data_IF_212445735151
#
_entry.id   IF_212445735151
#
_cell.length_a   1.000
_cell.length_b   1.000
_cell.length_c   1.000
_cell.angle_alpha   90.00
_cell.angle_beta   90.00
_cell.angle_gamma   90.00
#
_symmetry.space_group_name_H-M   'P 1'
#
loop_
_entity.id
_entity.type
_entity.pdbx_description
1 polymer ?
#
# COMPACT_ATOMS: atom_id res chain seq x y z
N UNK A 1 -2.32 -35.18 6.56
CA UNK A 1 -3.35 -34.44 5.76
C UNK A 1 -2.77 -33.51 5.12
N UNK A 2 -2.72 -32.93 3.69
CA UNK A 2 -2.51 -32.20 3.11
C UNK A 2 -3.30 -30.84 3.32
N UNK A 3 -3.18 -29.91 3.95
CA UNK A 3 -3.73 -28.79 4.32
C UNK A 3 -3.62 -27.71 3.40
N UNK A 4 -5.05 -27.57 2.47
CA UNK A 4 -4.85 -26.77 1.05
C UNK A 4 -4.43 -25.39 1.25
N UNK A 5 -3.35 -25.45 1.41
CA UNK A 5 -2.64 -24.03 1.56
C UNK A 5 -3.49 -22.45 0.38
N UNK A 6 -4.21 -23.13 -0.52
CA UNK A 6 -5.18 -22.20 -1.70
C UNK A 6 -6.33 -21.63 -0.56
N UNK A 7 -6.58 -22.29 0.60
CA UNK A 7 -7.83 -21.33 1.21
C UNK A 7 -7.30 -20.38 2.10
N UNK A 8 -6.28 -20.73 2.94
CA UNK A 8 -5.45 -19.49 3.44
C UNK A 8 -5.31 -18.29 3.22
N UNK A 9 -4.73 -18.48 1.61
CA UNK A 9 -4.53 -17.29 0.86
C UNK A 9 -5.66 -16.61 -0.03
N UNK A 10 -6.83 -17.44 0.21
CA UNK A 10 -7.72 -17.10 -0.06
C UNK A 10 -8.98 -16.17 1.02
N UNK A 11 -8.30 -16.58 2.04
CA UNK A 11 -9.05 -15.70 3.31
C UNK A 11 -8.19 -14.69 3.34
N UNK A 12 -6.52 -14.94 3.19
CA UNK A 12 -6.01 -13.48 3.13
C UNK A 12 -6.61 -12.51 2.39
N UNK A 13 -6.60 -12.93 1.03
CA UNK A 13 -6.77 -11.68 -0.37
C UNK A 13 -8.53 -11.40 -0.07
N UNK A 14 -8.76 -12.17 0.81
CA UNK A 14 -10.83 -11.44 0.79
C UNK A 14 -10.38 -10.36 2.20
N UNK A 15 -9.70 -10.77 3.77
CA UNK A 15 -9.43 -9.76 4.30
C UNK A 15 -8.74 -8.87 3.68
N UNK A 16 -7.70 -8.70 2.61
CA UNK A 16 -6.89 -7.74 2.20
C UNK A 16 -8.24 -6.85 0.84
N UNK A 17 -9.05 -7.55 0.38
CA UNK A 17 -9.81 -6.50 -0.44
C UNK A 17 -11.18 -6.20 0.51
N UNK A 18 -11.49 -6.40 1.37
CA UNK A 18 -12.49 -5.69 2.50
C UNK A 18 -11.76 -4.25 3.28
N UNK A 19 -10.73 -4.62 3.56
CA UNK A 19 -9.59 -3.76 4.11
C UNK A 19 -9.54 -2.52 3.14
N UNK A 20 -9.20 -2.27 1.57
CA UNK A 20 -9.64 -1.85 0.52
C UNK A 20 -11.05 -0.64 0.18
N UNK A 21 -11.54 -2.05 -0.03
CA UNK A 21 -13.28 -1.59 0.06
C UNK A 21 -13.49 -0.48 0.90
N UNK A 22 -13.37 -1.23 2.27
CA UNK A 22 -13.18 0.12 3.34
C UNK A 22 -12.63 1.64 3.13
N UNK A 23 -11.15 1.39 2.68
CA UNK A 23 -10.39 2.69 2.46
C UNK A 23 -11.43 3.42 1.64
N UNK A 24 -11.73 2.69 0.60
CA UNK A 24 -12.51 3.08 -0.49
C UNK A 24 -13.85 4.13 -0.20
N UNK A 25 -14.05 3.32 0.72
CA UNK A 25 -15.71 4.19 1.41
C UNK A 25 -14.63 5.06 2.62
N UNK A 26 -13.85 5.43 2.41
CA UNK A 26 -13.10 6.70 3.86
C UNK A 26 -12.82 6.76 4.72
N UNK A 27 -12.75 5.10 4.94
CA UNK A 27 -12.18 4.62 6.33
C UNK A 27 -10.31 4.27 6.45
N UNK A 28 -9.85 5.35 5.85
CA UNK A 28 -8.52 5.45 5.99
C UNK A 28 -7.96 5.67 7.08
N UNK A 29 -6.93 5.24 7.74
CA UNK A 29 -6.52 5.71 9.38
C UNK A 29 -5.89 7.22 9.36
N UNK A 30 -5.09 7.71 8.25
CA UNK A 30 -4.68 9.07 8.44
C UNK A 30 -6.15 9.63 7.08
N UNK A 31 -6.42 10.75 7.45
CA UNK A 31 -7.05 11.37 6.17
C UNK A 31 -6.69 11.54 5.14
N UNK A 32 -6.38 11.44 3.97
CA UNK A 32 -6.02 11.68 2.80
C UNK A 32 -6.92 12.50 2.16
N UNK A 33 -6.73 13.83 1.28
CA UNK A 33 -7.27 14.77 0.61
C UNK A 33 -7.29 14.31 -0.92
N UNK A 34 -9.00 14.72 -1.63
CA UNK A 34 -8.78 14.01 -3.11
C UNK A 34 -7.72 14.28 -3.97
N UNK A 35 -7.30 13.57 -4.55
CA UNK A 35 -6.10 13.34 -5.39
C UNK A 35 -5.50 11.44 -5.44
N UNK A 36 -5.31 11.42 -6.49
CA UNK A 36 -4.46 9.60 -6.98
C UNK A 36 -3.54 9.37 -5.71
N UNK A 37 -4.03 8.63 -4.56
CA UNK A 37 -2.84 7.99 -4.08
C UNK A 37 -2.99 5.97 -4.01
N UNK A 38 -1.48 5.95 -3.71
CA UNK A 38 -0.88 5.02 -4.14
C UNK A 38 -1.36 3.91 -2.34
N UNK A 39 -1.80 2.77 -2.33
CA UNK A 39 -2.33 1.48 -1.46
C UNK A 39 -1.47 0.79 -1.72
N UNK A 40 -0.53 -0.14 -0.87
CA UNK A 40 -0.28 -1.23 -0.33
C UNK A 40 -0.81 -1.95 0.46
N UNK A 41 -1.38 -3.29 0.48
CA UNK A 41 -1.83 -4.30 1.67
C UNK A 41 -1.21 -5.06 1.42
N UNK A 42 -0.83 -5.39 2.87
CA UNK A 42 -0.05 -6.73 2.62
C UNK A 42 -0.55 -7.83 4.17
N UNK A 43 -0.56 -9.10 4.25
CA UNK A 43 -0.96 -9.90 5.24
C UNK A 43 -0.51 -11.27 5.64
N UNK A 44 -0.33 -11.60 6.61
CA UNK A 44 0.21 -13.21 6.35
C UNK A 44 -0.88 -14.07 6.94
N UNK A 45 -0.87 -15.28 6.05
CA UNK A 45 -1.61 -16.15 5.63
C UNK A 45 -1.10 -17.39 6.20
N UNK A 46 -1.70 -18.18 7.04
CA UNK A 46 -1.47 -18.64 8.26
C UNK A 46 -2.49 -20.15 8.52
N UNK A 47 -2.34 -21.39 8.70
CA UNK A 47 -2.84 -22.66 8.40
C UNK A 47 -4.13 -23.16 9.36
N UNK A 48 -4.30 -22.07 10.46
CA UNK A 48 -5.28 -22.19 11.74
C UNK A 48 -6.52 -21.12 11.62
N UNK A 49 -5.49 -19.90 11.58
CA UNK A 49 -6.12 -18.69 11.87
C UNK A 49 -5.19 -17.76 11.53
N UNK A 50 -5.40 -16.68 11.23
CA UNK A 50 -4.51 -15.36 10.66
C UNK A 50 -3.76 -14.95 11.93
N UNK A 51 -2.34 -14.70 11.82
CA UNK A 51 -1.75 -13.69 12.79
C UNK A 51 -2.84 -12.53 13.30
N UNK A 52 -2.91 -13.01 14.89
CA UNK A 52 -3.65 -12.05 15.60
C UNK A 52 -2.46 -11.60 16.86
N UNK A 53 -1.34 -10.58 15.85
CA UNK A 53 -0.38 -10.47 17.14
C UNK A 53 -0.84 -9.71 18.14
N UNK A 54 0.34 -10.05 19.20
CA UNK A 54 0.03 -8.77 20.30
C UNK A 54 0.13 -7.25 19.65
N UNK A 55 -0.70 -6.55 20.65
CA UNK A 55 -0.26 -4.80 20.78
C UNK A 55 1.51 -4.88 20.48
N UNK A 56 2.16 -5.38 20.96
CA UNK A 56 3.04 -4.78 21.44
C UNK A 56 4.15 -5.42 19.82
N UNK A 57 3.87 -6.57 19.13
CA UNK A 57 4.04 -7.15 17.86
C UNK A 57 3.67 -6.08 16.79
N UNK A 58 2.96 -5.40 16.84
CA UNK A 58 1.93 -4.56 16.22
C UNK A 58 2.97 -3.60 15.87
N UNK A 59 3.10 -2.70 17.19
CA UNK A 59 4.02 -1.34 17.14
C UNK A 59 5.55 -2.12 16.88
N UNK A 60 5.72 -3.24 17.16
CA UNK A 60 7.26 -3.39 16.97
C UNK A 60 7.66 -3.43 15.25
N UNK A 61 6.35 -3.56 15.01
CA UNK A 61 6.52 -4.46 13.43
C UNK A 61 6.20 -2.68 12.88
N UNK A 62 5.56 -2.07 13.10
CA UNK A 62 4.94 -0.48 12.94
C UNK A 62 6.40 0.24 13.00
N UNK A 63 7.17 0.32 14.35
CA UNK A 63 8.44 0.68 14.38
C UNK A 63 9.31 0.09 13.37
N UNK A 64 9.53 -0.76 12.40
CA UNK A 64 10.46 -0.98 11.70
C UNK A 64 9.75 -0.24 10.54
N UNK A 65 8.47 -0.16 10.12
CA UNK A 65 7.72 -0.21 8.95
C UNK A 65 7.90 1.53 8.79
N UNK A 66 7.93 2.33 9.89
CA UNK A 66 8.55 3.91 10.02
C UNK A 66 9.95 3.88 8.98
N UNK A 67 10.72 3.09 9.58
CA UNK A 67 12.30 3.14 8.43
C UNK A 67 11.74 2.98 6.81
N UNK A 68 10.75 2.61 6.12
CA UNK A 68 10.12 2.70 4.97
C UNK A 68 10.24 4.44 4.92
N UNK A 69 10.54 4.47 3.43
CA UNK A 69 10.71 6.29 2.85
C UNK A 69 9.51 6.01 1.45
N UNK A 70 8.21 5.88 1.95
CA UNK A 70 7.36 5.74 0.69
C UNK A 70 7.52 6.82 -0.05
N UNK A 71 7.28 6.76 -1.39
CA UNK A 71 8.03 7.89 -2.32
C UNK A 71 8.73 8.71 -2.11
N UNK A 72 9.78 8.68 -1.29
CA UNK A 72 11.27 9.28 -0.72
C UNK A 72 10.29 10.39 0.62
N UNK A 73 8.97 9.99 1.52
CA UNK A 73 8.55 10.75 2.27
C UNK A 73 9.20 9.95 3.54
N UNK A 74 9.97 10.59 4.12
CA UNK A 74 10.29 10.59 5.48
C UNK A 74 9.09 10.28 7.18
N UNK A 75 9.15 9.20 7.43
CA UNK A 75 8.32 8.83 8.35
C UNK A 75 8.33 9.25 10.07
N UNK A 76 7.84 10.25 10.46
CA UNK A 76 7.63 10.69 12.05
C UNK A 76 6.45 9.83 12.56
N UNK A 77 6.55 9.67 13.76
CA UNK A 77 5.08 9.77 15.05
C UNK A 77 4.27 10.79 14.88
N UNK A 78 3.05 10.12 14.25
CA UNK A 78 1.86 11.34 14.12
C UNK A 78 1.20 11.41 15.77
N UNK A 79 1.33 13.13 16.08
CA UNK A 79 0.68 12.75 17.34
C UNK A 79 -0.80 13.31 18.27
N UNK A 80 -1.10 13.88 17.21
CA UNK A 80 -2.74 14.05 16.82
C UNK A 80 -2.98 14.49 15.73
N UNK A 81 -4.63 13.85 15.13
CA UNK A 81 -5.24 14.26 14.21
C UNK A 81 -6.65 14.38 14.72
N UNK A 82 -7.44 15.88 14.48
CA UNK A 82 -8.70 16.03 14.48
C UNK A 82 -8.65 15.99 16.62
N UNK A 83 -8.03 16.43 17.21
CA UNK A 83 -8.04 16.08 18.64
C UNK A 83 -7.94 14.65 19.71
N UNK A 84 -7.84 13.98 18.31
CA UNK A 84 -7.78 12.40 18.38
C UNK A 84 -6.00 11.91 18.31
N UNK A 85 -5.86 11.11 19.42
CA UNK A 85 -4.35 10.61 18.96
C UNK A 85 -4.66 9.37 17.96
N UNK A 86 -3.76 9.31 17.27
CA UNK A 86 -3.58 7.83 16.58
C UNK A 86 -2.94 6.61 17.47
N UNK A 87 -3.27 5.23 16.72
CA UNK A 87 -2.52 4.31 17.77
C UNK A 87 -1.34 4.56 17.41
N UNK A 88 -0.38 3.67 18.29
CA UNK A 88 1.01 4.18 18.45
C UNK A 88 1.75 3.60 17.09
N UNK A 89 1.01 2.31 16.38
CA UNK A 89 1.79 1.62 15.97
C UNK A 89 0.96 2.55 13.91
N UNK A 90 0.89 3.75 14.15
CA UNK A 90 0.63 4.61 12.71
C UNK A 90 1.70 5.64 12.83
N UNK A 91 2.68 5.91 12.04
CA UNK A 91 3.32 6.70 11.91
C UNK A 91 3.24 7.73 10.25
N UNK A 92 3.49 8.49 9.95
CA UNK A 92 3.04 9.70 8.97
C UNK A 92 4.09 10.54 8.45
N UNK A 93 4.20 11.50 7.44
CA UNK A 93 4.69 12.31 7.00
C UNK A 93 4.19 13.20 7.50
N UNK A 94 5.08 14.32 7.88
CA UNK A 94 4.11 15.51 8.63
C UNK A 94 4.26 16.85 7.34
N UNK A 95 3.59 17.34 6.91
CA UNK A 95 1.82 17.65 6.94
C UNK A 95 0.58 17.63 5.98
N UNK A 96 -0.30 17.61 6.17
CA UNK A 96 -1.59 18.18 5.04
C UNK A 96 -1.89 19.20 5.13
N UNK A 97 -1.24 19.93 5.91
CA UNK A 97 -2.05 21.41 6.34
C UNK A 97 -1.12 22.55 5.42
N UNK A 98 -1.68 22.25 4.43
CA UNK A 98 -1.63 22.80 2.83
C UNK A 98 -2.64 22.87 1.88
N UNK A 99 -2.45 23.83 0.75
CA UNK A 99 -3.51 23.63 -0.39
C UNK A 99 -2.76 22.74 -1.46
N UNK A 100 -1.17 21.88 -0.40
CA UNK A 100 -0.90 21.31 -1.96
C UNK A 100 -0.64 19.80 -0.71
N UNK A 101 -1.35 18.51 -1.03
CA UNK A 101 -1.17 17.65 0.21
C UNK A 101 -0.63 16.69 -0.12
N UNK A 102 0.32 16.48 -0.17
CA UNK A 102 1.35 15.12 -0.12
C UNK A 102 1.55 14.73 1.03
N UNK A 103 1.43 13.11 1.16
CA UNK A 103 1.68 13.10 2.08
C UNK A 103 2.08 11.55 2.16
N UNK A 104 2.98 10.42 3.31
CA UNK A 104 2.93 9.23 3.33
C UNK A 104 2.34 8.46 4.65
N UNK A 105 1.91 7.33 4.89
CA UNK A 105 1.53 6.66 6.11
C UNK A 105 1.51 5.20 5.89
N UNK A 106 2.37 4.77 6.59
CA UNK A 106 2.55 3.41 7.61
C UNK A 106 1.41 2.69 8.77
N UNK A 107 0.62 1.77 8.55
CA UNK A 107 -0.37 1.40 9.77
C UNK A 107 -0.24 -0.19 10.18
N UNK A 108 -0.29 -0.58 10.96
CA UNK A 108 -0.26 -2.38 11.47
C UNK A 108 -1.51 -2.42 12.05
N UNK A 109 -2.53 -2.86 12.02
CA UNK A 109 -3.39 -3.09 12.76
C UNK A 109 -3.73 -4.61 13.33
N UNK A 110 -4.52 -4.67 14.18
CA UNK A 110 -4.57 -6.23 14.96
C UNK A 110 -4.58 -7.23 14.50
N UNK A 111 -5.16 -6.94 13.10
CA UNK A 111 -5.31 -8.09 12.51
C UNK A 111 -3.71 -8.75 11.74
N UNK A 112 -2.32 -8.35 11.65
CA UNK A 112 -1.82 -8.37 11.47
C UNK A 112 -1.53 -7.63 9.97
N UNK A 113 -2.87 -7.04 9.46
CA UNK A 113 -2.62 -6.11 7.90
C UNK A 113 -1.15 -5.11 8.23
N UNK A 114 -0.25 -5.09 7.30
CA UNK A 114 0.42 -4.06 6.87
C UNK A 114 -0.39 -3.14 6.12
N UNK A 115 -0.62 -1.87 6.81
CA UNK A 115 -1.05 -1.01 6.08
C UNK A 115 0.37 0.06 5.14
N UNK A 116 0.47 0.21 3.96
CA UNK A 116 1.08 1.08 3.19
C UNK A 116 0.50 2.35 2.27
N UNK A 117 0.71 3.77 2.27
CA UNK A 117 -0.18 4.25 1.75
C UNK A 117 1.00 5.49 1.20
N UNK A 118 0.55 6.00 -0.13
CA UNK A 118 1.77 7.27 -0.54
C UNK A 118 0.50 8.18 -1.25
N UNK A 119 0.17 9.55 -0.95
CA UNK A 119 0.19 10.82 -1.51
C UNK A 119 0.82 11.19 -2.82
N UNK A 120 0.75 12.06 -3.58
CA UNK A 120 1.73 12.63 -4.75
C UNK A 120 2.42 12.00 -5.68
N UNK A 121 1.23 11.23 -6.37
CA UNK A 121 0.95 9.81 -7.61
C UNK A 121 1.05 11.30 -8.44
N UNK A 122 0.34 12.20 -8.93
CA UNK A 122 -0.42 12.72 -9.93
C UNK A 122 0.82 14.29 -9.19
N UNK A 123 1.07 14.76 -10.66
CA UNK A 123 1.70 16.23 -11.09
C UNK A 123 0.71 17.25 -11.31
N UNK A 124 0.05 18.72 -9.99
CA UNK A 124 -0.97 19.05 -10.67
C UNK A 124 -0.85 19.87 -11.85
N UNK A 125 0.89 19.95 -12.73
CA UNK A 125 0.33 20.31 -13.97
C UNK A 125 0.49 19.19 -15.33
N UNK A 126 0.11 17.92 -14.65
CA UNK A 126 0.45 16.75 -15.67
C UNK A 126 -0.28 15.82 -14.98
N UNK A 127 -1.07 15.83 -14.27
CA UNK A 127 -1.67 14.19 -13.91
C UNK A 127 -1.17 13.21 -13.71
N UNK A 128 -1.46 11.96 -14.12
CA UNK A 128 -0.36 10.81 -12.98
C UNK A 128 -0.06 10.97 -14.55
N UNK A 129 1.15 10.40 -14.46
CA UNK A 129 2.87 9.86 -15.86
C UNK A 129 3.20 9.01 -15.24
N UNK A 130 3.21 8.38 -14.28
CA UNK A 130 3.94 6.88 -13.80
C UNK A 130 3.41 6.73 -12.13
N UNK A 131 4.50 5.32 -11.78
CA UNK A 131 4.12 5.25 -10.39
C UNK A 131 5.76 4.87 -9.62
N UNK A 132 6.83 5.45 -10.86
CA UNK A 132 7.84 5.14 -11.07
C UNK A 132 8.79 5.57 -9.21
N UNK A 133 8.17 6.32 -8.61
CA UNK A 133 8.59 6.88 -6.99
C UNK A 133 8.52 5.90 -6.10
N UNK A 134 7.47 5.39 -6.37
CA UNK A 134 7.23 3.87 -5.38
C UNK A 134 7.67 3.14 -5.94
N UNK A 135 8.38 2.32 -7.19
CA UNK A 135 9.01 1.54 -7.91
C UNK A 135 10.50 1.81 -7.12
N UNK A 136 11.09 2.93 -7.62
CA UNK A 136 12.30 3.37 -6.81
C UNK A 136 12.62 3.00 -4.94
N UNK A 137 11.55 3.88 -3.95
CA UNK A 137 11.67 3.21 -2.97
C UNK A 137 11.50 1.95 -2.75
N UNK A 138 10.21 1.16 -3.11
CA UNK A 138 10.38 -0.54 -3.18
C UNK A 138 12.11 -0.95 -3.33
N UNK A 139 12.67 -0.41 -4.43
CA UNK A 139 14.16 -1.14 -4.80
C UNK A 139 15.36 -0.33 -3.93
N UNK A 140 15.00 0.75 -3.25
CA UNK A 140 16.21 1.05 -2.50
C UNK A 140 15.65 0.65 -1.09
N UNK A 141 14.55 0.32 -0.80
CA UNK A 141 14.37 0.36 0.51
C UNK A 141 13.18 -0.21 1.13
N UNK A 142 12.01 -0.17 0.69
CA UNK A 142 10.62 -0.49 1.16
C UNK A 142 10.55 -1.96 1.39
N UNK A 143 10.97 -2.86 0.35
CA UNK A 143 10.79 -4.36 0.03
C UNK A 143 11.72 -5.16 1.26
N UNK A 144 12.99 -4.68 1.24
CA UNK A 144 13.70 -4.73 3.06
C UNK A 144 12.58 -4.47 4.70
N UNK A 145 12.12 -3.39 4.49
CA UNK A 145 11.37 -3.28 5.58
C UNK A 145 10.42 -3.72 6.04
N UNK A 146 9.43 -4.11 4.81
CA UNK A 146 8.09 -5.10 4.79
C UNK A 146 8.69 -6.29 5.32
N UNK A 147 9.81 -6.81 4.85
CA UNK A 147 10.17 -8.28 5.00
C UNK A 147 10.50 -8.15 7.00
N UNK A 148 11.22 -7.76 7.32
CA UNK A 148 11.52 -6.88 8.58
C UNK A 148 10.40 -6.66 9.69
N UNK A 149 9.31 -6.02 9.11
CA UNK A 149 8.10 -5.61 9.44
C UNK A 149 7.61 -7.19 9.58
N UNK A 150 7.34 -8.00 8.60
CA UNK A 150 6.34 -9.96 9.10
C UNK A 150 7.65 -10.21 9.91
N UNK A 151 8.63 -10.05 9.93
CA UNK A 151 9.90 -10.51 10.90
C UNK A 151 9.54 -10.28 12.49
N UNK A 152 8.88 -8.78 12.94
CA UNK A 152 8.77 -8.28 14.01
C UNK A 152 7.33 -8.99 14.17
N UNK A 153 6.35 -9.15 13.18
CA UNK A 153 5.42 -10.18 13.64
C UNK A 153 4.91 -11.26 13.61
N UNK A 154 6.47 -12.20 13.86
CA UNK A 154 6.88 -13.55 14.27
C UNK A 154 6.32 -14.23 12.83
N UNK A 155 6.22 -13.80 11.94
CA UNK A 155 5.47 -14.47 10.69
C UNK A 155 6.38 -15.49 9.73
N UNK A 156 6.61 -16.33 9.88
CA UNK A 156 7.47 -17.67 9.03
C UNK A 156 6.70 -18.16 7.87
N UNK A 157 5.67 -17.95 7.30
CA UNK A 157 4.95 -18.20 6.40
C UNK A 157 4.47 -17.35 5.36
N UNK A 158 3.76 -17.95 4.36
CA UNK A 158 2.78 -17.16 3.44
C UNK A 158 2.76 -15.36 3.77
N UNK A 159 3.36 -15.11 2.42
CA UNK A 159 1.99 -13.54 2.68
C UNK A 159 1.30 -13.23 1.50
N UNK A 160 0.34 -12.35 1.07
CA UNK A 160 -0.41 -12.08 0.03
C UNK A 160 -0.46 -10.68 -0.05
N UNK A 161 -0.12 -10.11 -0.56
CA UNK A 161 0.44 -8.36 -1.24
C UNK A 161 -1.02 -7.79 -2.10
N UNK A 162 -1.47 -6.63 -2.07
CA UNK A 162 -2.23 -5.97 -2.98
C UNK A 162 -1.70 -4.96 -3.22
N UNK A 163 -2.27 -4.46 -4.16
CA UNK A 163 -1.83 -2.89 -4.78
C UNK A 163 -3.50 -2.22 -5.10
N UNK A 164 -3.32 -0.86 -4.92
CA UNK A 164 -4.40 0.00 -5.65
C UNK A 164 -4.34 1.57 -5.87
N UNK A 165 -4.62 1.91 -6.57
CA UNK A 165 -4.64 3.68 -6.91
C UNK A 165 -6.23 4.24 -6.82
N UNK A 166 -6.12 4.45 -5.48
CA UNK A 166 -7.70 5.22 -4.81
C UNK A 166 -7.68 6.74 -4.99
N UNK A 167 -8.96 7.39 -5.55
CA UNK A 167 -9.02 8.99 -5.71
C UNK A 167 -8.83 9.09 -7.00
N UNK A 168 -9.37 7.98 -7.90
CA UNK A 168 -8.60 8.49 -8.97
C UNK A 168 -10.18 9.11 -10.10
N UNK A 169 -10.91 9.40 -9.94
CA UNK A 169 -12.41 9.84 -10.52
C UNK A 169 -12.06 10.87 -11.12
N UNK A 170 -11.87 11.22 -12.11
CA UNK A 170 -11.93 12.58 -12.79
C UNK A 170 -10.18 12.90 -12.79
N UNK A 171 -9.04 11.89 -12.86
CA UNK A 171 -7.68 11.86 -12.62
C UNK A 171 -7.93 11.45 -14.07
N UNK A 172 -6.25 12.90 -14.58
CA UNK A 172 -5.94 12.86 -15.85
C UNK A 172 -4.86 11.80 -16.04
N UNK A 173 -4.85 11.23 -17.10
CA UNK A 173 -3.34 9.87 -16.90
C UNK A 173 -3.02 10.11 -18.44
N UNK A 174 -1.35 10.39 -18.33
CA UNK A 174 -0.43 10.26 -19.18
C UNK A 174 0.22 9.65 -19.37
N UNK A 175 0.46 8.44 -20.54
CA UNK A 175 1.88 7.23 -20.81
C UNK A 175 1.98 7.67 -22.04
N UNK A 176 2.75 6.89 -22.10
CA UNK A 176 4.34 6.86 -22.98
C UNK A 176 3.91 5.53 -23.76
N UNK A 177 3.28 5.64 -24.43
CA UNK A 177 3.57 4.43 -25.49
C UNK A 177 4.44 4.20 -26.70
N UNK A 178 5.03 2.94 -27.23
CA UNK A 178 6.11 2.60 -28.02
C UNK A 178 6.35 3.65 -29.34
N UNK A 179 5.13 4.24 -29.60
CA UNK A 179 5.08 4.87 -31.03
C UNK A 179 4.28 6.37 -30.68
N UNK A 180 3.62 6.91 -29.32
CA UNK A 180 3.49 8.24 -29.40
C UNK A 180 3.12 8.33 -27.58
N UNK A 181 3.15 9.59 -27.06
CA UNK A 181 2.06 9.78 -26.00
C UNK A 181 0.89 9.98 -26.03
N UNK A 182 0.24 9.57 -25.17
CA UNK A 182 -1.13 9.33 -25.24
C UNK A 182 -1.55 9.86 -23.22
N UNK A 183 -2.94 10.58 -24.00
CA UNK A 183 -3.68 11.13 -22.59
C UNK A 183 -4.70 10.51 -22.49
N UNK A 184 -5.53 10.86 -21.25
CA UNK A 184 -7.08 10.27 -21.29
C UNK A 184 -7.34 10.70 -20.06
N UNK A 185 -8.66 10.08 -19.28
CA UNK A 185 -9.23 10.55 -17.69
C UNK A 185 -10.02 9.58 -17.65
N UNK A 186 -9.62 9.34 -16.16
CA UNK A 186 -9.81 8.17 -15.15
C UNK A 186 -11.53 8.12 -14.61
N UNK A 187 -12.51 7.72 -15.67
CA UNK A 187 -13.78 7.50 -14.97
C UNK A 187 -14.37 6.49 -13.80
N UNK A 188 -12.68 6.00 -12.79
CA UNK A 188 -13.35 5.14 -11.72
C UNK A 188 -12.84 5.98 -10.63
N UNK A 189 -13.50 5.37 -9.60
CA UNK A 189 -12.76 6.11 -8.28
C UNK A 189 -11.90 5.10 -7.97
N UNK A 190 -11.26 4.22 -8.18
CA UNK A 190 -10.02 3.59 -7.84
C UNK A 190 -10.01 2.41 -9.07
N UNK A 191 -8.50 2.02 -9.13
CA UNK A 191 -7.60 1.15 -9.90
C UNK A 191 -7.43 0.23 -8.93
N UNK A 192 -7.51 -1.54 -9.20
CA UNK A 192 -6.52 -2.46 -8.52
C UNK A 192 -6.50 -3.18 -8.73
N UNK A 193 -5.52 -4.05 -8.28
CA UNK A 193 -5.45 -5.50 -9.41
C UNK A 193 -5.62 -6.84 -8.32
N UNK A 194 -5.13 -7.77 -8.78
CA UNK A 194 -5.27 -9.28 -8.29
C UNK A 194 -4.03 -8.87 -6.56
N UNK A 195 -4.67 -10.32 -6.12
CA UNK A 195 -3.39 -10.13 -4.80
C UNK A 195 -2.36 -10.74 -5.36
N UNK A 196 -0.97 -10.56 -4.74
CA UNK A 196 -0.23 -11.87 -5.14
C UNK A 196 0.20 -12.36 -3.95
N UNK A 197 0.42 -13.89 -4.19
CA UNK A 197 1.07 -14.74 -3.28
C UNK A 197 2.81 -14.57 -3.15
N UNK A 198 3.11 -14.76 -1.70
CA UNK A 198 4.59 -14.89 -1.49
C UNK A 198 4.76 -16.09 -0.89
N UNK A 199 5.51 -17.00 -0.95
CA UNK A 199 5.98 -18.23 0.11
C UNK A 199 6.18 -18.25 1.43
N UNK A 200 7.20 -17.08 2.23
CA UNK A 200 7.76 -16.37 3.20
C UNK A 200 7.89 -14.80 3.18
N UNK A 201 8.21 -14.32 3.99
CA UNK A 201 8.66 -13.01 3.93
C UNK A 201 9.87 -13.00 3.14
N UNK A 202 10.82 -13.46 3.56
CA UNK A 202 12.19 -13.98 2.84
C UNK A 202 11.89 -13.79 1.18
N UNK A 203 10.99 -14.19 0.65
CA UNK A 203 10.27 -14.52 -0.68
C UNK A 203 10.13 -13.28 -1.97
N UNK A 204 9.74 -12.40 -0.46
CA UNK A 204 9.21 -11.02 -1.31
C UNK A 204 10.25 -9.96 -1.50
N UNK A 205 10.68 -10.20 -3.14
CA UNK A 205 11.82 -9.29 -3.87
C UNK A 205 10.86 -7.96 -3.90
N UNK A 206 11.79 -6.88 -4.07
CA UNK A 206 11.32 -5.62 -4.86
C UNK A 206 11.51 -5.83 -6.46
N UNK A 207 11.90 -7.05 -6.95
CA UNK A 207 11.34 -6.88 -8.49
C UNK A 207 10.35 -7.39 -8.63
N UNK A 208 9.87 -8.54 -7.92
CA UNK A 208 8.33 -8.90 -7.84
C UNK A 208 7.40 -7.52 -7.02
N UNK A 209 7.67 -7.18 -6.11
CA UNK A 209 6.87 -5.97 -5.69
C UNK A 209 6.65 -4.87 -6.98
N UNK A 210 8.08 -4.56 -7.33
CA UNK A 210 8.05 -3.73 -8.89
C UNK A 210 7.60 -4.45 -10.58
N UNK A 211 6.78 -5.53 -9.81
CA UNK A 211 6.29 -6.18 -10.71
C UNK A 211 4.78 -5.96 -10.53
N UNK A 212 4.35 -6.16 -9.46
CA UNK A 212 2.87 -5.44 -8.96
C UNK A 212 2.33 -4.26 -9.15
N UNK A 213 3.63 -3.18 -9.09
CA UNK A 213 3.53 -1.53 -9.29
C UNK A 213 3.43 -1.46 -10.88
N UNK A 214 4.22 -2.11 -11.67
CA UNK A 214 3.75 -1.88 -13.46
C UNK A 214 2.72 -2.34 -13.99
N UNK A 215 1.95 -3.59 -13.19
CA UNK A 215 0.62 -4.64 -13.23
C UNK A 215 -0.52 -3.48 -13.24
N UNK A 216 -0.29 -2.53 -11.93
CA UNK A 216 -1.17 -1.57 -11.63
C UNK A 216 -1.26 -0.50 -12.14
N UNK A 217 0.03 0.19 -13.16
CA UNK A 217 0.39 1.33 -13.50
C UNK A 217 -0.60 0.91 -15.10
N UNK A 218 -0.06 -0.46 -15.72
CA UNK A 218 -0.72 -0.76 -16.99
C UNK A 218 -2.29 -0.66 -17.08
N UNK A 219 -2.69 -1.36 -15.68
CA UNK A 219 -3.97 -1.66 -15.66
C UNK A 219 -4.69 0.42 -15.79
N UNK A 220 -4.05 1.17 -15.07
CA UNK A 220 -4.76 2.56 -14.60
C UNK A 220 -4.63 3.30 -16.55
N UNK A 221 -3.56 2.96 -17.89
CA UNK A 221 -3.26 3.13 -18.40
C UNK A 221 -4.26 2.51 -19.35
N UNK A 222 -4.74 1.65 -19.31
CA UNK A 222 -5.96 0.53 -19.91
C UNK A 222 -7.18 1.28 -19.67
N UNK A 223 -7.43 1.72 -18.44
CA UNK A 223 -8.64 2.51 -18.05
C UNK A 223 -8.80 3.75 -18.42
N UNK A 224 -7.85 4.36 -18.61
CA UNK A 224 -7.86 6.00 -18.81
C UNK A 224 -7.70 5.95 -20.17
N UNK A 225 -9.31 5.23 -21.11
CA UNK A 225 -8.65 5.35 -22.79
C UNK A 225 -10.65 5.72 -23.18
#
# INVERSE_FOLDING_TARGET
MTHDSSSDASKAASLLSARLDAMISGQLKVPVTDGPFFVLLAMASCLADMVRPVLDDCDSAAKVLQRAEPNGYVLTKCAKRNGRTLPPRTYVSDFPDGPVRSFAYVDVNERGIVEYVAGAVADKTRGLVGLGGIEHSIEKKDAQVLRDAFKALGVGSHIVVLAALLGTQGAFVTWRGTASEKTGELDAPYVKIPPLRFAAPAALKATDLNRLVRDLWDKVTEQAR
#
